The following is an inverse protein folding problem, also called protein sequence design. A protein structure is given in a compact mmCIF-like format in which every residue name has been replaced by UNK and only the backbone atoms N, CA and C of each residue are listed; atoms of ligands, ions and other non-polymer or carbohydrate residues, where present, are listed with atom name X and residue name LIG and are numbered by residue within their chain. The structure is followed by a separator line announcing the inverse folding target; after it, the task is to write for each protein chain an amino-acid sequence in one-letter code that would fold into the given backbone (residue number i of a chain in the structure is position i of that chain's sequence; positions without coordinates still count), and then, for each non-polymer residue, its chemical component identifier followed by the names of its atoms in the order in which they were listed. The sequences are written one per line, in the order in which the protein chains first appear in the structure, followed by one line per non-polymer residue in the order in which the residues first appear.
data_IF_279893222262
#
_entry.id   IF_279893222262
#
_cell.length_a   1.000
_cell.length_b   1.000
_cell.length_c   1.000
_cell.angle_alpha   90.00
_cell.angle_beta   90.00
_cell.angle_gamma   90.00
#
_symmetry.space_group_name_H-M   'P 1'
#
loop_
_entity.id
_entity.type
_entity.pdbx_description
1 polymer ?
#
# COMPACT_ATOMS: atom_id res chain seq x y z
N UNK A 1 -2.45 87.13 -21.78
CA UNK A 1 -3.74 88.02 -20.83
C UNK A 1 -4.04 87.08 -19.98
N UNK A 2 -4.21 87.85 -18.83
CA UNK A 2 -4.16 87.16 -17.05
C UNK A 2 -5.47 86.49 -16.91
N UNK A 3 -5.72 85.21 -16.49
CA UNK A 3 -6.37 85.28 -15.11
C UNK A 3 -5.79 84.14 -13.74
N UNK A 4 -5.46 84.44 -13.08
CA UNK A 4 -5.51 83.68 -12.23
C UNK A 4 -6.87 82.92 -11.28
N UNK A 5 -6.72 82.07 -10.82
CA UNK A 5 -7.69 82.00 -9.40
C UNK A 5 -6.96 80.82 -8.23
N UNK A 6 -6.22 81.28 -7.47
CA UNK A 6 -5.97 80.17 -6.30
C UNK A 6 -7.30 80.27 -5.81
N UNK A 7 -7.88 78.54 -5.24
CA UNK A 7 -8.27 79.01 -3.32
C UNK A 7 -8.17 77.51 -3.02
N UNK A 8 -7.79 77.31 -0.92
CA UNK A 8 -7.09 76.17 -0.90
C UNK A 8 -7.61 75.35 -0.12
N UNK A 9 -6.74 74.29 0.51
CA UNK A 9 -7.14 73.01 1.59
C UNK A 9 -8.02 73.37 2.42
N UNK A 10 -8.29 72.00 2.94
CA UNK A 10 -8.69 71.80 4.15
C UNK A 10 -9.99 70.52 3.92
N UNK A 11 -9.78 69.50 5.08
CA UNK A 11 -10.59 68.26 4.34
C UNK A 11 -10.41 67.14 4.70
N UNK A 12 -9.92 66.98 6.18
CA UNK A 12 -9.91 65.62 6.90
C UNK A 12 -11.16 64.70 7.05
N UNK A 13 -11.12 63.60 6.53
CA UNK A 13 -12.17 62.58 6.94
C UNK A 13 -11.19 61.55 6.79
N UNK A 14 -10.54 60.55 7.78
CA UNK A 14 -10.81 59.25 7.73
C UNK A 14 -11.29 58.34 8.08
N UNK A 15 -11.79 56.97 7.01
CA UNK A 15 -12.23 55.65 7.30
C UNK A 15 -11.52 54.47 6.09
N UNK A 16 -11.38 53.66 6.47
CA UNK A 16 -11.12 52.17 6.36
C UNK A 16 -9.56 51.85 6.10
N UNK A 17 -9.18 51.50 7.42
CA UNK A 17 -8.37 50.37 7.07
C UNK A 17 -9.32 48.95 7.25
N UNK A 18 -9.59 48.38 6.23
CA UNK A 18 -9.41 47.63 5.98
C UNK A 18 -8.38 46.91 5.27
N UNK A 19 -7.59 46.28 6.06
CA UNK A 19 -6.47 45.10 6.12
C UNK A 19 -7.15 44.10 5.11
N UNK A 20 -6.82 44.44 4.13
CA UNK A 20 -7.33 42.80 3.51
C UNK A 20 -6.50 41.51 4.16
N UNK A 21 -7.23 40.60 4.97
CA UNK A 21 -6.49 39.44 5.42
C UNK A 21 -6.80 38.58 4.33
N UNK A 22 -6.16 38.59 3.51
CA UNK A 22 -5.73 38.11 2.48
C UNK A 22 -5.53 36.68 3.02
N UNK A 23 -6.90 35.85 3.19
CA UNK A 23 -6.54 34.51 3.27
C UNK A 23 -5.86 33.58 2.21
N UNK A 24 -5.02 33.26 2.18
CA UNK A 24 -4.34 32.51 1.42
C UNK A 24 -4.80 30.97 1.31
N UNK A 25 -6.09 30.49 0.63
CA UNK A 25 -6.60 29.09 1.16
C UNK A 25 -5.12 28.20 0.16
N UNK A 26 -4.70 27.98 0.83
CA UNK A 26 -3.85 26.66 0.54
C UNK A 26 -4.47 25.84 -0.62
N UNK A 27 -4.75 25.97 -1.94
CA UNK A 27 -5.58 25.09 -2.38
C UNK A 27 -4.84 23.29 -2.49
N UNK A 28 -5.65 22.84 -1.63
CA UNK A 28 -5.69 21.55 -0.73
C UNK A 28 -5.16 20.51 -2.09
N UNK A 29 -3.83 20.15 -2.62
CA UNK A 29 -3.42 19.23 -4.15
C UNK A 29 -3.77 18.06 -3.41
N UNK A 30 -5.43 17.34 -3.18
CA UNK A 30 -5.88 16.07 -3.23
C UNK A 30 -4.77 14.94 -3.83
N UNK A 31 -4.18 14.44 -3.67
CA UNK A 31 -2.90 13.77 -4.14
C UNK A 31 -3.43 12.83 -5.08
N UNK A 32 -3.24 12.70 -6.20
CA UNK A 32 -4.15 11.79 -7.23
C UNK A 32 -3.90 10.71 -6.77
N UNK A 33 -5.15 10.45 -6.84
CA UNK A 33 -5.40 8.28 -6.23
C UNK A 33 -5.58 7.96 -7.87
N UNK A 34 -4.25 7.23 -8.14
CA UNK A 34 -4.50 6.12 -9.70
C UNK A 34 -5.46 5.24 -9.24
N UNK A 35 -5.87 4.84 -8.15
CA UNK A 35 -6.87 3.68 -8.32
C UNK A 35 -8.09 4.16 -8.00
N UNK A 36 -9.20 3.69 -8.35
CA UNK A 36 -10.14 3.58 -7.37
C UNK A 36 -11.70 2.89 -7.72
N UNK A 37 -11.89 2.24 -6.76
CA UNK A 37 -13.56 1.75 -7.44
C UNK A 37 -14.72 2.27 -7.97
N UNK A 38 -15.33 1.60 -8.83
CA UNK A 38 -16.52 2.04 -9.58
C UNK A 38 -17.37 0.51 -9.33
N UNK A 39 -18.50 1.25 -8.77
CA UNK A 39 -20.12 0.40 -8.29
C UNK A 39 -20.59 0.57 -10.05
N UNK A 40 -20.96 -0.79 -10.14
CA UNK A 40 -21.35 -1.00 -11.56
C UNK A 40 -22.87 -2.42 -11.23
N UNK A 41 -23.84 -2.10 -12.00
CA UNK A 41 -25.16 -3.07 -11.66
C UNK A 41 -25.06 -3.95 -11.84
N UNK A 42 -23.52 -5.02 -11.84
CA UNK A 42 -23.26 -6.35 -11.82
C UNK A 42 -22.05 -6.61 -10.86
N UNK A 43 -21.48 -5.51 -9.78
CA UNK A 43 -20.61 -5.80 -8.65
C UNK A 43 -19.81 -4.51 -8.84
N UNK A 44 -18.72 -4.55 -9.08
CA UNK A 44 -17.58 -3.37 -8.56
C UNK A 44 -16.15 -3.84 -9.52
N UNK A 45 -15.82 -2.82 -10.51
CA UNK A 45 -14.43 -2.71 -11.12
C UNK A 45 -13.53 -1.91 -10.26
N UNK A 46 -12.16 -2.35 -10.75
CA UNK A 46 -11.09 -1.31 -10.12
C UNK A 46 -10.78 -0.63 -11.33
N UNK A 47 -10.46 0.65 -11.36
CA UNK A 47 -9.95 1.50 -12.41
C UNK A 47 -8.20 2.06 -11.64
N UNK A 48 -7.43 2.02 -12.84
CA UNK A 48 -5.91 2.63 -12.73
C UNK A 48 -5.99 3.62 -13.96
N UNK A 49 -6.24 5.15 -13.17
CA UNK A 49 -6.16 6.24 -14.01
C UNK A 49 -4.67 6.62 -14.41
N UNK A 50 -3.51 5.85 -13.98
CA UNK A 50 -2.16 6.56 -13.94
C UNK A 50 -1.89 6.24 -15.26
N UNK A 51 -0.80 6.51 -15.73
CA UNK A 51 -0.04 5.46 -17.03
C UNK A 51 1.37 5.07 -16.40
N UNK A 52 1.05 4.76 -15.06
CA UNK A 52 1.93 3.76 -14.78
C UNK A 52 1.20 2.12 -14.45
N UNK A 53 1.78 1.15 -13.92
CA UNK A 53 1.30 0.08 -13.30
C UNK A 53 1.08 0.08 -11.62
N UNK A 54 0.10 -0.02 -11.01
CA UNK A 54 -0.51 -0.59 -9.94
C UNK A 54 -0.87 -1.16 -9.14
N UNK A 55 0.19 -1.71 -7.81
CA UNK A 55 -0.42 -3.07 -7.06
C UNK A 55 -1.15 -2.38 -6.34
N UNK A 56 -2.12 -2.88 -5.96
CA UNK A 56 -3.49 -2.53 -5.02
C UNK A 56 -4.15 -3.37 -4.48
N UNK A 57 -4.12 -3.26 -2.90
CA UNK A 57 -4.39 -3.79 -1.58
C UNK A 57 -6.06 -3.96 -1.96
N UNK A 58 -7.00 -4.44 -1.76
CA UNK A 58 -8.66 -4.41 -1.88
C UNK A 58 -8.32 -5.37 -0.73
N UNK A 59 -10.06 -4.69 0.53
CA UNK A 59 -10.44 -5.10 1.61
C UNK A 59 -12.18 -5.10 0.95
N UNK A 60 -12.42 -6.57 0.82
CA UNK A 60 -13.87 -6.43 1.12
C UNK A 60 -14.45 -7.50 2.25
N UNK A 61 -15.86 -7.06 3.03
CA UNK A 61 -16.73 -7.41 4.11
C UNK A 61 -17.85 -7.57 3.12
N UNK A 62 -17.87 -8.84 3.89
CA UNK A 62 -19.56 -9.09 3.17
C UNK A 62 -20.51 -8.83 4.32
N UNK A 63 -21.69 -8.64 4.42
CA UNK A 63 -23.08 -8.91 5.63
C UNK A 63 -23.00 -10.11 6.11
N UNK A 64 -22.24 -10.55 7.62
CA UNK A 64 -22.49 -11.72 7.84
C UNK A 64 -21.33 -12.27 8.38
N UNK A 65 -20.00 -11.61 7.61
CA UNK A 65 -19.27 -12.51 7.75
C UNK A 65 -18.48 -12.27 8.87
N UNK A 66 -17.95 -12.96 9.52
CA UNK A 66 -17.02 -12.43 11.01
C UNK A 66 -15.35 -11.47 10.40
N UNK A 67 -14.79 -12.02 9.55
CA UNK A 67 -13.61 -11.21 9.00
C UNK A 67 -13.81 -11.02 7.74
N UNK A 68 -12.86 -9.90 7.29
CA UNK A 68 -13.18 -9.20 5.85
C UNK A 68 -11.70 -10.03 5.09
N UNK A 69 -11.95 -10.03 3.83
CA UNK A 69 -11.26 -11.34 2.76
C UNK A 69 -10.08 -9.67 2.06
N UNK A 70 -9.07 -9.85 1.85
CA UNK A 70 -7.88 -9.06 1.04
C UNK A 70 -7.72 -9.49 0.16
N UNK A 71 -7.50 -8.80 -0.90
CA UNK A 71 -6.64 -9.38 -2.34
C UNK A 71 -5.96 -8.50 -2.76
N UNK A 72 -5.13 -8.70 -3.48
CA UNK A 72 -3.90 -7.89 -3.94
C UNK A 72 -3.66 -7.95 -5.68
N UNK A 73 -4.03 -7.00 -6.63
CA UNK A 73 -4.19 -6.86 -7.80
C UNK A 73 -3.18 -6.00 -8.01
N UNK A 74 -2.78 -6.41 -9.32
CA UNK A 74 -1.44 -6.20 -10.52
C UNK A 74 -2.50 -5.22 -11.84
N UNK A 75 -2.63 -4.08 -11.63
CA UNK A 75 -3.16 -3.23 -12.42
C UNK A 75 -2.38 -2.43 -13.64
N UNK A 76 -2.54 -2.97 -14.80
CA UNK A 76 -1.92 -2.31 -15.56
C UNK A 76 -2.21 -0.55 -15.48
N UNK A 77 -1.00 -0.07 -16.68
CA UNK A 77 -1.58 1.33 -16.84
C UNK A 77 -3.06 1.86 -17.98
N UNK A 78 -3.88 2.35 -17.03
CA UNK A 78 -4.90 3.22 -17.96
C UNK A 78 -6.20 2.22 -17.91
N UNK A 79 -6.06 0.98 -17.21
CA UNK A 79 -7.22 -0.49 -17.34
C UNK A 79 -8.07 -0.15 -16.16
N UNK A 80 -9.25 -0.92 -16.87
CA UNK A 80 -10.75 -1.43 -16.09
C UNK A 80 -10.57 -2.57 -15.51
N UNK A 81 -10.45 -3.33 -14.71
CA UNK A 81 -10.42 -4.57 -14.05
C UNK A 81 -12.13 -4.46 -13.09
N UNK A 82 -12.34 -6.03 -13.53
CA UNK A 82 -13.77 -6.14 -13.23
C UNK A 82 -12.91 -7.04 -11.63
N UNK A 83 -13.65 -7.06 -10.41
CA UNK A 83 -13.53 -7.31 -9.33
C UNK A 83 -14.62 -8.91 -9.74
N UNK A 84 -14.05 -10.09 -9.39
CA UNK A 84 -14.81 -11.16 -9.36
C UNK A 84 -15.32 -11.45 -7.94
N UNK A 85 -15.81 -10.70 -7.47
CA UNK A 85 -16.64 -10.30 -5.91
C UNK A 85 -17.89 -11.03 -5.70
N UNK A 86 -18.34 -12.03 -6.13
CA UNK A 86 -19.65 -13.24 -5.84
C UNK A 86 -20.54 -12.21 -4.90
N UNK A 87 -21.89 -12.17 -4.72
CA UNK A 87 -22.21 -11.76 -3.46
C UNK A 87 -22.50 -10.34 -3.09
N UNK A 88 -23.10 -9.90 -2.07
CA UNK A 88 -23.48 -8.49 -1.68
C UNK A 88 -21.62 -8.55 -0.62
N UNK A 89 -21.59 -6.90 -0.80
CA UNK A 89 -20.46 -6.90 0.45
C UNK A 89 -19.44 -5.68 -0.18
N UNK A 90 -19.21 -4.64 0.39
CA UNK A 90 -18.20 -3.67 0.29
C UNK A 90 -16.95 -3.58 -0.08
N UNK A 91 -15.93 -2.95 -0.99
CA UNK A 91 -15.13 -3.33 -1.01
C UNK A 91 -14.53 -2.04 -0.71
N UNK A 92 -12.98 -1.67 -0.45
CA UNK A 92 -11.70 -0.50 -0.04
C UNK A 92 -10.62 -1.25 -0.69
N UNK A 93 -10.07 0.45 -1.09
CA UNK A 93 -8.49 -0.20 -1.33
C UNK A 93 -7.92 0.20 -0.35
N UNK A 94 -7.16 -0.26 0.12
CA UNK A 94 -6.08 -0.34 1.75
C UNK A 94 -4.69 -0.04 1.14
N UNK A 95 -4.26 -0.37 0.21
CA UNK A 95 -3.05 0.06 -0.41
C UNK A 95 -2.92 0.24 -2.14
N UNK A 96 -1.98 1.26 -2.30
CA UNK A 96 -2.30 1.54 -3.57
C UNK A 96 -0.50 2.24 -3.99
N UNK A 97 0.07 1.10 -5.08
CA UNK A 97 1.78 1.25 -4.74
C UNK A 97 1.86 1.27 -6.48
N UNK A 98 3.50 1.81 -6.99
CA UNK A 98 3.13 1.56 -8.05
C UNK A 98 4.11 0.54 -8.35
N UNK A 99 3.64 -0.32 -9.68
CA UNK A 99 4.80 -1.31 -9.78
C UNK A 99 6.26 -1.10 -9.74
N UNK A 100 7.19 -1.56 -9.54
CA UNK A 100 8.43 -1.32 -9.24
C UNK A 100 8.90 -2.24 -11.11
N UNK A 101 9.62 -1.04 -11.96
CA UNK A 101 9.83 -1.57 -13.22
C UNK A 101 11.42 -2.76 -12.55
N UNK A 102 10.91 -3.97 -13.15
CA UNK A 102 11.96 -4.84 -12.96
C UNK A 102 11.32 -5.40 -14.42
N UNK A 103 11.98 -5.59 -15.40
CA UNK A 103 12.08 -5.71 -16.86
C UNK A 103 11.53 -7.56 -16.52
N UNK A 104 10.66 -7.64 -18.06
CA UNK A 104 9.79 -8.70 -18.04
C UNK A 104 11.09 -9.83 -18.51
N UNK A 105 10.62 -10.46 -16.84
CA UNK A 105 10.14 -11.98 -16.84
C UNK A 105 9.59 -12.65 -16.11
N UNK A 106 8.95 -13.25 -16.33
CA UNK A 106 7.77 -13.96 -15.94
C UNK A 106 7.97 -14.81 -14.83
N UNK A 107 7.70 -14.67 -13.50
CA UNK A 107 7.35 -14.83 -12.22
C UNK A 107 6.37 -14.03 -11.45
N UNK A 108 5.32 -15.25 -11.33
CA UNK A 108 4.10 -15.21 -10.16
C UNK A 108 4.99 -15.18 -9.25
N UNK A 109 5.15 -14.48 -8.55
CA UNK A 109 5.35 -14.10 -7.20
C UNK A 109 4.83 -12.74 -6.55
N UNK A 110 3.67 -13.16 -5.58
CA UNK A 110 2.70 -12.36 -4.77
C UNK A 110 3.87 -11.58 -3.85
N UNK A 111 4.61 -10.64 -4.09
CA UNK A 111 5.05 -9.58 -3.55
C UNK A 111 4.81 -8.78 -3.06
N UNK A 112 4.05 -8.58 -1.58
CA UNK A 112 3.20 -7.40 -1.16
C UNK A 112 4.24 -6.75 -0.33
N UNK A 113 4.53 -5.29 -0.18
CA UNK A 113 4.93 -4.65 0.04
C UNK A 113 4.72 -4.78 1.66
N UNK A 114 6.20 -4.83 2.59
CA UNK A 114 5.87 -4.78 3.95
C UNK A 114 6.51 -3.23 4.59
N UNK A 115 5.91 -2.34 5.55
CA UNK A 115 5.86 -1.28 5.78
C UNK A 115 7.50 -0.98 6.87
N UNK A 116 8.38 -0.89 6.69
CA UNK A 116 9.03 0.32 7.56
C UNK A 116 9.93 -0.47 8.58
N UNK A 117 11.03 -0.63 8.29
CA UNK A 117 12.10 -1.14 9.30
C UNK A 117 13.43 -0.91 8.86
N UNK A 118 14.43 0.06 8.51
CA UNK A 118 15.49 0.11 7.44
C UNK A 118 15.80 -0.54 6.34
N UNK A 119 15.07 -0.15 5.37
CA UNK A 119 15.16 -0.58 4.01
C UNK A 119 15.80 -1.60 3.38
N UNK A 120 16.19 -2.71 4.05
CA UNK A 120 16.72 -4.03 3.47
C UNK A 120 16.34 -5.16 4.42
N UNK A 121 15.50 -6.06 3.48
CA UNK A 121 14.73 -7.54 3.90
C UNK A 121 16.21 -8.13 3.90
N UNK A 122 16.23 -8.64 5.18
CA UNK A 122 17.51 -9.77 5.16
C UNK A 122 17.36 -10.99 5.20
N UNK A 123 15.70 -11.10 5.71
CA UNK A 123 15.46 -12.58 5.46
C UNK A 123 14.87 -12.71 4.16
N UNK A 124 14.89 -14.02 3.72
CA UNK A 124 14.67 -15.06 2.47
C UNK A 124 13.92 -16.30 2.19
N UNK A 125 12.91 -16.36 2.02
CA UNK A 125 12.05 -17.73 1.83
C UNK A 125 12.38 -18.32 0.90
N UNK A 126 13.39 -19.74 0.68
CA UNK A 126 13.69 -20.41 -0.07
C UNK A 126 13.25 -21.66 -0.09
N UNK A 127 12.73 -22.57 -1.42
CA UNK A 127 12.87 -23.93 -1.06
C UNK A 127 13.96 -24.69 -0.84
N UNK A 128 13.82 -25.50 -0.11
CA UNK A 128 15.05 -26.87 -0.02
C UNK A 128 14.30 -27.58 -0.42
N UNK A 129 15.16 -28.71 -0.85
CA UNK A 129 15.06 -30.00 -1.62
C UNK A 129 16.28 -30.90 -0.53
N UNK A 130 16.62 -30.59 0.53
CA UNK A 130 17.71 -31.11 1.27
C UNK A 130 17.06 -32.30 2.16
N UNK A 131 18.10 -33.33 1.85
CA UNK A 131 18.28 -34.11 2.83
C UNK A 131 16.41 -35.25 2.02
N UNK A 132 15.78 -35.39 1.00
CA UNK A 132 14.64 -35.67 0.99
C UNK A 132 13.22 -35.09 1.16
N UNK A 133 13.56 -34.01 1.99
CA UNK A 133 12.08 -33.46 2.48
C UNK A 133 12.62 -31.97 1.65
N UNK A 134 11.63 -32.27 0.67
CA UNK A 134 10.84 -30.85 0.15
C UNK A 134 10.13 -30.26 1.08
N UNK A 135 10.57 -29.32 0.97
CA UNK A 135 9.86 -27.93 1.86
C UNK A 135 10.20 -26.51 2.04
N UNK A 136 9.69 -25.65 2.77
CA UNK A 136 10.26 -23.85 2.53
C UNK A 136 11.32 -24.18 4.19
N UNK A 137 12.46 -23.14 3.58
CA UNK A 137 13.40 -22.59 4.51
C UNK A 137 13.36 -20.93 4.74
N UNK A 138 13.75 -20.10 5.93
CA UNK A 138 13.90 -19.03 5.93
C UNK A 138 15.60 -19.13 6.06
N UNK A 139 16.21 -18.15 5.30
CA UNK A 139 17.67 -17.94 5.01
C UNK A 139 17.59 -16.48 5.01
N UNK A 140 19.00 -15.63 6.22
CA UNK A 140 19.35 -14.70 6.82
C UNK A 140 20.49 -14.14 5.85
N UNK A 141 19.96 -13.44 5.35
CA UNK A 141 21.48 -12.90 4.01
C UNK A 141 22.01 -11.85 5.12
N UNK A 142 21.75 -11.32 6.07
CA UNK A 142 22.48 -10.01 6.85
C UNK A 142 23.26 -11.31 7.65
N UNK A 143 24.40 -10.23 8.49
CA UNK A 143 25.19 -11.08 9.71
C UNK A 143 24.95 -10.74 11.37
N UNK A 144 23.98 -10.29 11.49
CA UNK A 144 22.79 -10.20 12.32
C UNK A 144 21.84 -10.70 12.63
N UNK A 145 21.47 -11.18 13.95
CA UNK A 145 20.16 -11.99 14.08
C UNK A 145 18.92 -10.78 13.77
N UNK A 146 17.87 -11.80 13.23
CA UNK A 146 16.94 -11.02 12.54
C UNK A 146 15.73 -11.98 13.28
N UNK A 147 14.38 -11.22 13.48
CA UNK A 147 13.05 -11.94 13.98
C UNK A 147 12.42 -11.46 12.43
N UNK A 148 11.81 -12.48 12.16
CA UNK A 148 10.85 -12.54 10.77
C UNK A 148 9.39 -12.61 11.18
N UNK A 149 7.74 -12.21 11.33
CA UNK A 149 6.75 -12.42 11.41
C UNK A 149 6.69 -13.32 10.08
N UNK A 150 6.01 -14.40 10.35
CA UNK A 150 5.43 -15.84 9.31
C UNK A 150 4.19 -15.31 8.96
N UNK A 151 3.27 -15.52 8.64
CA UNK A 151 1.77 -15.73 8.03
C UNK A 151 1.92 -17.55 7.13
N UNK A 152 0.65 -17.88 7.82
CA UNK A 152 0.32 -19.53 7.68
C UNK A 152 -1.13 -19.26 7.15
N UNK A 153 -1.42 -19.75 5.92
CA UNK A 153 -2.52 -20.36 5.82
C UNK A 153 -2.76 -21.44 5.46
N UNK A 154 -3.81 -22.05 6.31
CA UNK A 154 -4.14 -23.75 5.90
C UNK A 154 -5.03 -23.72 4.67
N UNK A 155 -5.66 -25.01 4.50
CA UNK A 155 -6.29 -25.12 3.40
C UNK A 155 -7.95 -24.69 3.19
N UNK A 156 -8.26 -24.09 4.50
CA UNK A 156 -9.75 -23.52 4.88
C UNK A 156 -9.65 -21.90 4.88
N UNK A 157 -8.24 -21.34 4.41
CA UNK A 157 -8.23 -20.15 4.41
C UNK A 157 -7.58 -18.93 5.48
N UNK A 158 -7.64 -20.10 6.86
CA UNK A 158 -7.54 -19.42 8.09
C UNK A 158 -5.94 -19.11 8.33
N UNK A 159 -5.49 -17.85 8.98
CA UNK A 159 -4.46 -17.16 8.78
C UNK A 159 -3.67 -17.26 10.49
N UNK A 160 -2.57 -17.66 10.71
CA UNK A 160 -1.91 -17.93 12.05
C UNK A 160 -0.51 -17.29 11.49
N UNK A 161 -0.36 -16.19 12.53
CA UNK A 161 0.95 -15.50 12.68
C UNK A 161 2.51 -16.15 13.71
N UNK A 162 3.69 -16.08 13.26
CA UNK A 162 4.31 -16.88 14.13
C UNK A 162 5.28 -16.01 14.05
N UNK A 163 6.19 -15.56 15.38
CA UNK A 163 7.42 -14.87 15.54
C UNK A 163 8.77 -16.05 15.42
N UNK A 164 9.42 -15.66 14.69
CA UNK A 164 10.55 -16.82 14.08
C UNK A 164 12.30 -16.03 13.99
N UNK A 165 12.74 -16.19 14.75
CA UNK A 165 14.04 -16.03 15.18
C UNK A 165 14.88 -16.85 14.21
N UNK A 166 15.99 -16.50 13.81
CA UNK A 166 16.94 -16.57 12.24
C UNK A 166 18.32 -15.73 12.87
N UNK A 167 19.30 -16.61 13.22
CA UNK A 167 20.70 -16.05 13.47
C UNK A 167 21.34 -15.81 12.12
N UNK A 168 22.29 -14.82 12.39
CA UNK A 168 22.82 -14.24 11.15
C UNK A 168 23.53 -14.80 10.24
N UNK A 169 23.81 -15.30 8.98
CA UNK A 169 23.87 -16.08 7.82
C UNK A 169 23.76 -17.62 8.28
N UNK A 170 22.34 -17.47 8.85
CA UNK A 170 22.13 -19.12 8.62
C UNK A 170 20.43 -19.29 7.90
N UNK A 171 20.33 -20.53 8.02
CA UNK A 171 19.16 -21.20 7.23
C UNK A 171 18.68 -21.74 8.10
N UNK A 172 16.80 -21.98 8.27
CA UNK A 172 16.66 -22.74 9.20
C UNK A 172 15.00 -23.17 8.22
N UNK A 173 15.22 -24.33 8.55
CA UNK A 173 13.67 -24.86 8.01
C UNK A 173 12.54 -24.18 8.47
N UNK A 174 11.58 -23.80 7.53
CA UNK A 174 10.05 -23.54 7.70
C UNK A 174 9.20 -24.46 8.19
N UNK A 175 8.81 -25.34 9.24
CA UNK A 175 7.81 -26.49 9.07
C UNK A 175 6.55 -26.03 8.75
N UNK A 176 5.45 -26.40 7.93
CA UNK A 176 4.23 -26.30 7.44
C UNK A 176 3.37 -26.20 8.58
N UNK A 177 3.38 -27.39 9.38
CA UNK A 177 2.38 -26.77 10.52
C UNK A 177 0.77 -27.10 10.13
N UNK A 178 0.46 -27.33 9.12
CA UNK A 178 -0.94 -27.44 8.59
C UNK A 178 -1.40 -26.32 7.35
N UNK A 179 -0.19 -25.16 6.95
CA UNK A 179 -0.65 -24.72 6.41
C UNK A 179 -0.17 -24.96 4.74
N UNK A 180 -0.98 -24.82 4.00
CA UNK A 180 -0.43 -24.83 2.60
C UNK A 180 0.35 -23.45 1.89
N UNK A 181 0.09 -22.66 2.39
CA UNK A 181 1.16 -21.21 2.33
C UNK A 181 1.77 -20.66 3.41
N UNK A 182 3.18 -20.05 3.38
CA UNK A 182 3.32 -19.33 4.47
C UNK A 182 4.05 -18.12 3.46
N UNK A 183 4.03 -17.10 3.65
CA UNK A 183 4.93 -15.86 4.06
C UNK A 183 5.00 -14.98 5.00
N UNK A 184 6.14 -14.22 4.71
CA UNK A 184 6.89 -13.22 5.62
C UNK A 184 6.55 -11.54 5.64
N UNK A 185 5.81 -11.51 6.80
CA UNK A 185 4.86 -10.09 6.79
C UNK A 185 6.06 -8.82 7.38
N UNK A 186 6.72 -9.02 8.01
CA UNK A 186 7.25 -8.24 8.72
C UNK A 186 8.94 -8.55 9.06
N UNK A 187 9.78 -7.76 9.31
CA UNK A 187 11.10 -8.31 9.81
C UNK A 187 11.82 -7.22 10.59
N UNK A 188 12.63 -7.49 11.55
CA UNK A 188 13.54 -6.77 12.34
C UNK A 188 14.53 -7.14 13.23
N UNK A 189 15.78 -6.37 13.26
CA UNK A 189 16.53 -7.31 14.27
C UNK A 189 16.15 -7.22 15.12
N UNK A 190 17.28 -8.63 16.08
CA UNK A 190 16.72 -9.14 17.03
C UNK A 190 16.79 -8.39 18.35
N UNK A 191 16.26 -8.12 19.39
CA UNK A 191 16.99 -6.96 21.07
C UNK A 191 18.01 -8.11 21.36
#
# INVERSE_FOLDING_TARGET
MRQQFLIPTIGLIALGVLFALQMQVKPASAALKCSRLVKTAGGEKIVNTCGSCRIVNIQRKRPGADAPINRTLTLAPRTTTDLSFRGPGQSRILADTPCSEAGADGSNTGAQPSPEGDGKRCILMQRTQKAGITGLALANTCAECRTAVVDRIDAGGQRRSQNVVIAGKSVIPLPALGAVQAGILHEKACK
#
